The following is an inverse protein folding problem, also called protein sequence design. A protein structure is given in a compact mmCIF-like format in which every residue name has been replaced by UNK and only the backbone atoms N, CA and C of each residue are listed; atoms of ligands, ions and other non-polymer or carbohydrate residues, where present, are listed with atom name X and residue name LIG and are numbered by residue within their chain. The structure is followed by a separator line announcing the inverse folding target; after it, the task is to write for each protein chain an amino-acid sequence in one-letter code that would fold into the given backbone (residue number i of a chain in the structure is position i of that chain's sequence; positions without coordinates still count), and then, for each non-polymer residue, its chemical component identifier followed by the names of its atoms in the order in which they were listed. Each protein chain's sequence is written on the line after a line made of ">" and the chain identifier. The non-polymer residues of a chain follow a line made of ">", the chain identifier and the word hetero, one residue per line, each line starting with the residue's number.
data_IF_812953615556
#
_entry.id   IF_812953615556
#
_cell.length_a   1.000
_cell.length_b   1.000
_cell.length_c   1.000
_cell.angle_alpha   90.00
_cell.angle_beta   90.00
_cell.angle_gamma   90.00
#
_symmetry.space_group_name_H-M   'P 1'
#
loop_
_entity.id
_entity.type
_entity.pdbx_description
1 polymer ?
#
# COMPACT_ATOMS: atom_id res chain seq x y z
N UNK A 1 8.12 8.48 14.71
CA UNK A 1 9.83 8.34 15.21
C UNK A 1 9.78 7.82 16.61
N UNK A 2 10.20 6.25 16.54
CA UNK A 2 9.84 5.38 17.75
C UNK A 2 11.11 5.50 18.43
N UNK A 3 11.27 6.31 19.70
CA UNK A 3 12.81 6.30 20.74
C UNK A 3 12.55 5.18 21.46
N UNK A 4 13.01 4.53 21.53
CA UNK A 4 13.54 3.28 22.74
C UNK A 4 13.48 3.87 24.28
N UNK A 5 13.42 4.97 24.75
CA UNK A 5 13.46 5.71 25.91
C UNK A 5 12.47 5.32 27.07
N UNK A 6 11.66 3.91 26.23
CA UNK A 6 10.77 3.64 27.12
C UNK A 6 9.27 4.29 27.41
N UNK A 7 8.66 5.32 26.52
CA UNK A 7 7.71 6.22 26.71
C UNK A 7 6.44 5.42 26.11
N UNK A 8 6.79 4.44 25.55
CA UNK A 8 5.30 3.85 25.13
C UNK A 8 5.25 2.42 25.13
N UNK A 9 4.64 1.65 25.82
CA UNK A 9 4.46 0.23 25.63
C UNK A 9 4.51 -0.59 24.32
N UNK A 10 3.91 -0.28 23.38
CA UNK A 10 4.07 -0.73 22.22
C UNK A 10 3.59 0.31 21.00
N UNK A 11 3.49 0.02 19.49
CA UNK A 11 3.44 0.71 18.98
C UNK A 11 3.18 0.55 17.48
N UNK A 12 3.03 0.61 15.93
CA UNK A 12 2.86 0.26 14.93
C UNK A 12 3.72 0.87 13.93
N UNK A 13 4.19 -0.05 13.26
CA UNK A 13 5.12 0.34 12.22
C UNK A 13 5.55 -0.79 11.36
N UNK A 14 5.60 -0.06 9.56
CA UNK A 14 5.82 -0.77 8.63
C UNK A 14 6.74 -1.70 9.02
N UNK A 15 6.75 -2.76 8.03
CA UNK A 15 8.18 -3.54 7.58
C UNK A 15 9.27 -2.88 7.49
N UNK A 16 8.97 -2.27 5.99
CA UNK A 16 10.26 -1.43 5.55
C UNK A 16 11.15 -0.64 6.18
N UNK A 17 10.14 0.43 7.39
CA UNK A 17 10.14 1.04 8.09
C UNK A 17 11.36 0.75 8.74
N UNK A 18 10.56 -0.29 9.59
CA UNK A 18 11.61 -0.82 10.74
C UNK A 18 12.86 -1.42 10.23
N UNK A 19 12.82 -2.26 9.03
CA UNK A 19 14.29 -2.68 8.21
C UNK A 19 15.21 -1.51 8.10
N UNK A 20 14.58 -0.01 7.79
CA UNK A 20 15.25 0.81 7.08
C UNK A 20 16.07 1.66 8.81
N UNK A 21 15.23 1.30 9.85
CA UNK A 21 15.55 1.57 10.48
C UNK A 21 16.40 0.92 11.68
N UNK A 22 16.41 -0.55 11.67
CA UNK A 22 17.41 -1.48 11.41
C UNK A 22 18.58 -1.22 11.16
N UNK A 23 19.04 -0.77 9.78
CA UNK A 23 20.25 -0.51 9.47
C UNK A 23 20.93 1.13 9.66
N UNK A 24 19.87 1.91 10.10
CA UNK A 24 21.06 3.17 10.16
C UNK A 24 20.30 3.10 11.93
N UNK A 25 20.09 2.42 12.61
CA UNK A 25 20.58 2.19 13.86
C UNK A 25 19.78 0.84 14.86
N UNK A 26 20.48 0.43 14.81
CA UNK A 26 20.58 -0.93 15.31
C UNK A 26 19.77 -1.34 16.90
N UNK A 27 20.67 -0.30 17.75
CA UNK A 27 20.17 -0.46 19.02
C UNK A 27 18.74 -0.35 19.23
N UNK A 28 17.65 0.13 18.61
CA UNK A 28 16.13 0.15 18.34
C UNK A 28 15.70 -1.13 18.07
N UNK A 29 16.49 -1.92 17.47
CA UNK A 29 15.69 -3.06 16.74
C UNK A 29 16.42 -4.08 18.06
N UNK A 30 17.52 -3.99 18.33
CA UNK A 30 17.57 -4.64 19.50
C UNK A 30 17.01 -4.65 21.03
N UNK A 31 16.70 -2.89 21.15
CA UNK A 31 15.68 -3.07 22.19
C UNK A 31 14.29 -3.22 22.25
N UNK A 32 13.75 -3.69 21.33
CA UNK A 32 12.18 -3.89 20.51
C UNK A 32 11.83 -5.62 19.74
N UNK A 33 11.10 -5.83 20.31
CA UNK A 33 10.22 -7.01 19.62
C UNK A 33 9.42 -7.04 19.07
N UNK A 34 9.08 -7.60 17.39
CA UNK A 34 7.85 -7.73 16.92
C UNK A 34 6.82 -8.80 17.76
N UNK A 35 5.67 -8.66 18.34
CA UNK A 35 4.30 -9.27 18.80
C UNK A 35 3.64 -9.88 17.45
N UNK A 36 3.41 -9.15 16.58
CA UNK A 36 2.39 -9.59 15.40
C UNK A 36 3.10 -8.85 14.38
N UNK A 37 2.48 -9.56 13.28
CA UNK A 37 2.46 -9.27 11.95
C UNK A 37 1.61 -9.29 11.18
N UNK A 38 1.26 -8.00 10.21
CA UNK A 38 -0.25 -7.98 9.46
C UNK A 38 0.09 -9.14 8.50
N UNK A 39 -0.97 -9.14 7.91
CA UNK A 39 -0.92 -10.29 6.55
C UNK A 39 -0.29 -9.22 5.25
N UNK A 40 0.68 -9.33 4.09
CA UNK A 40 1.22 -8.85 3.35
C UNK A 40 0.40 -7.65 2.74
N UNK A 41 0.85 -6.66 2.71
CA UNK A 41 0.48 -5.46 1.95
C UNK A 41 0.80 -5.37 0.68
N UNK A 42 -0.11 -4.46 -0.59
CA UNK A 42 0.75 -4.58 -1.79
C UNK A 42 1.40 -3.39 -1.41
N UNK A 43 2.27 -3.09 -2.25
CA UNK A 43 3.39 -2.51 -2.55
C UNK A 43 2.81 -0.83 -2.85
N UNK A 44 3.15 0.30 -2.38
CA UNK A 44 2.74 1.61 -2.10
C UNK A 44 2.16 2.09 -4.13
N UNK A 45 1.46 2.06 -4.22
CA UNK A 45 1.04 2.99 -5.36
C UNK A 45 1.42 4.56 -6.02
N UNK A 46 1.97 4.41 -7.49
CA UNK A 46 2.09 5.86 -7.60
C UNK A 46 0.45 6.53 -8.81
N UNK A 47 0.67 7.65 -7.65
CA UNK A 47 -1.10 7.93 -8.18
C UNK A 47 -0.79 9.64 -9.09
N UNK A 48 -1.66 9.92 -10.10
CA UNK A 48 -1.77 11.12 -10.94
C UNK A 48 -3.41 11.40 -11.32
N UNK A 49 -3.40 12.88 -11.46
CA UNK A 49 -4.68 13.65 -11.66
C UNK A 49 -4.89 12.90 -12.41
N UNK A 50 -6.72 12.99 -12.51
CA UNK A 50 -7.05 12.00 -13.57
C UNK A 50 -7.23 13.43 -14.83
N UNK A 51 -6.84 14.19 -14.92
CA UNK A 51 -7.20 15.83 -15.70
C UNK A 51 -5.87 15.84 -16.61
N UNK A 52 -5.10 15.40 -16.23
CA UNK A 52 -3.91 15.03 -16.65
C UNK A 52 -3.51 14.56 -18.16
N UNK A 53 -3.47 15.37 -19.76
CA UNK A 53 -3.54 14.74 -20.69
C UNK A 53 -2.89 13.50 -21.19
N UNK A 54 -3.74 12.70 -22.22
CA UNK A 54 -3.25 11.20 -22.05
C UNK A 54 -1.60 11.17 -22.49
N UNK A 55 -1.25 12.01 -23.66
CA UNK A 55 0.38 12.22 -23.85
C UNK A 55 1.12 11.94 -22.64
N UNK A 56 0.75 13.03 -21.83
CA UNK A 56 1.81 13.43 -20.55
C UNK A 56 1.60 11.68 -19.71
N UNK A 57 0.32 11.01 -19.47
CA UNK A 57 0.42 9.90 -18.72
C UNK A 57 1.26 8.72 -19.29
N UNK A 58 0.77 8.68 -20.70
CA UNK A 58 1.72 7.80 -21.17
C UNK A 58 3.66 7.95 -21.15
N UNK A 59 3.58 9.17 -21.18
CA UNK A 59 5.32 9.34 -21.05
C UNK A 59 5.62 9.12 -19.79
N UNK A 60 4.99 9.60 -18.79
CA UNK A 60 5.18 9.40 -17.17
C UNK A 60 5.06 7.60 -16.94
N UNK A 61 4.43 6.84 -17.50
CA UNK A 61 4.45 5.36 -17.58
C UNK A 61 5.50 4.88 -18.32
N UNK A 62 5.80 5.40 -19.66
CA UNK A 62 6.65 4.91 -20.13
C UNK A 62 7.69 5.07 -19.49
N UNK A 63 7.77 5.76 -18.83
CA UNK A 63 9.03 5.96 -17.62
C UNK A 63 9.46 4.98 -16.57
N UNK A 64 8.75 5.13 -16.01
CA UNK A 64 8.51 4.68 -14.92
C UNK A 64 8.45 3.23 -14.74
N UNK A 65 7.96 2.63 -16.10
CA UNK A 65 8.49 1.22 -16.70
C UNK A 65 9.60 0.42 -16.94
N UNK A 66 10.30 1.62 -17.51
CA UNK A 66 11.45 1.74 -18.06
C UNK A 66 12.56 1.55 -16.93
N UNK A 67 11.91 2.21 -16.20
CA UNK A 67 13.40 3.36 -15.03
C UNK A 67 14.01 1.37 -14.50
N UNK A 68 15.34 1.55 -14.25
CA UNK A 68 15.75 0.58 -13.75
C UNK A 68 16.02 -0.53 -14.50
N UNK A 69 15.14 -0.87 -15.88
CA UNK A 69 15.25 -1.79 -16.96
C UNK A 69 16.24 -1.64 -17.86
N UNK A 70 16.98 -2.67 -18.16
CA UNK A 70 17.34 -2.67 -19.86
C UNK A 70 16.71 -2.65 -21.01
N UNK A 71 17.09 -1.31 -21.83
CA UNK A 71 16.15 -1.14 -22.58
C UNK A 71 17.09 -0.84 -24.05
N UNK A 72 16.84 -1.13 -25.37
CA UNK A 72 17.24 -0.82 -26.41
C UNK A 72 17.47 0.80 -26.41
N UNK A 73 19.20 1.35 -26.82
CA UNK A 73 19.63 2.61 -26.71
C UNK A 73 20.14 3.06 -25.37
N UNK A 74 19.65 2.39 -23.86
CA UNK A 74 19.77 2.84 -22.95
C UNK A 74 21.48 2.08 -22.45
N UNK A 75 22.69 3.41 -22.55
CA UNK A 75 23.81 3.57 -21.86
C UNK A 75 23.65 3.03 -20.20
N UNK A 76 24.74 1.58 -20.20
CA UNK A 76 25.21 1.20 -19.27
C UNK A 76 25.54 2.03 -18.01
N UNK A 77 26.10 2.52 -18.54
CA UNK A 77 26.18 3.88 -17.35
C UNK A 77 24.73 4.19 -16.67
N UNK A 78 23.73 4.63 -17.48
CA UNK A 78 22.44 5.25 -16.73
C UNK A 78 21.71 4.08 -16.18
N UNK A 79 21.82 3.16 -16.51
CA UNK A 79 21.44 1.69 -15.96
C UNK A 79 21.98 1.70 -14.22
N UNK A 80 23.09 1.59 -14.33
CA UNK A 80 24.02 1.38 -13.11
C UNK A 80 23.26 2.44 -12.21
N UNK A 81 22.90 3.82 -12.97
CA UNK A 81 22.60 5.15 -11.66
C UNK A 81 21.16 4.70 -11.31
N UNK A 82 20.61 4.20 -12.57
CA UNK A 82 18.97 4.13 -12.11
C UNK A 82 18.78 3.10 -11.20
N UNK A 83 19.55 2.35 -11.23
CA UNK A 83 19.62 0.78 -9.97
C UNK A 83 19.98 1.41 -9.02
N UNK A 84 21.13 1.87 -8.74
CA UNK A 84 21.54 2.68 -7.59
C UNK A 84 20.50 3.44 -6.81
N UNK A 85 19.63 4.17 -7.77
CA UNK A 85 18.82 4.75 -7.36
C UNK A 85 17.61 3.90 -6.43
N UNK A 86 17.11 2.76 -7.53
CA UNK A 86 16.21 2.09 -6.74
C UNK A 86 16.42 1.49 -5.01
N UNK A 87 17.43 0.95 -5.78
CA UNK A 87 18.36 0.12 -4.37
C UNK A 87 18.55 1.24 -3.14
N UNK A 88 18.71 2.48 -3.31
CA UNK A 88 18.72 3.46 -2.55
C UNK A 88 17.12 3.63 -2.00
N UNK A 89 16.58 3.18 -2.36
CA UNK A 89 14.99 3.31 -1.79
C UNK A 89 13.96 1.55 -1.32
N UNK A 90 15.08 0.79 -1.51
CA UNK A 90 14.41 -0.28 -1.68
C UNK A 90 13.52 -0.80 -2.48
N UNK A 91 13.44 -0.12 -3.52
CA UNK A 91 12.36 -0.33 -5.15
C UNK A 91 12.61 -1.18 -5.63
N UNK A 92 12.85 -2.39 -5.71
CA UNK A 92 13.03 -2.97 -7.15
C UNK A 92 13.10 -3.24 -8.91
N UNK A 93 11.26 -2.47 -8.84
CA UNK A 93 11.06 -2.18 -10.41
C UNK A 93 9.94 -2.08 -10.40
N UNK A 94 9.14 -0.88 -10.78
CA UNK A 94 7.87 -0.59 -11.25
C UNK A 94 7.26 -1.65 -12.30
N UNK A 95 6.11 -2.11 -11.41
CA UNK A 95 4.86 -2.66 -12.30
C UNK A 95 3.67 -1.71 -12.61
N UNK A 96 2.92 -1.65 -13.91
CA UNK A 96 2.06 -1.69 -14.14
C UNK A 96 0.71 -1.69 -13.62
N UNK A 97 0.17 -0.85 -12.80
CA UNK A 97 -0.86 -1.32 -11.70
C UNK A 97 -1.66 -0.08 -12.16
N UNK A 98 -3.19 -0.12 -11.78
CA UNK A 98 -4.71 0.24 -11.31
C UNK A 98 -5.32 0.50 -10.11
N UNK A 99 -6.26 1.05 -10.33
CA UNK A 99 -7.30 1.04 -8.63
C UNK A 99 -8.22 -0.15 -8.12
N UNK A 100 -7.60 -1.25 -8.84
CA UNK A 100 -7.70 -2.75 -8.13
C UNK A 100 -6.76 -2.94 -7.37
N UNK A 101 -5.52 -2.32 -7.19
CA UNK A 101 -4.55 -2.93 -6.65
C UNK A 101 -4.70 -2.76 -4.84
N UNK A 102 -6.23 -1.42 -4.75
CA UNK A 102 -6.27 -0.53 -3.88
C UNK A 102 -7.87 -1.90 -3.15
N UNK A 103 -7.84 -2.86 -4.01
CA UNK A 103 -9.30 -3.74 -3.43
C UNK A 103 -9.04 -4.39 -1.58
N UNK A 104 -7.51 -4.47 -1.42
CA UNK A 104 -7.32 -5.16 0.01
C UNK A 104 -7.90 -4.18 0.96
N UNK A 105 -7.30 -3.19 0.72
CA UNK A 105 -7.61 -1.57 1.85
C UNK A 105 -9.18 -1.39 1.51
N UNK A 106 -9.43 -1.52 0.80
CA UNK A 106 -10.75 -1.19 0.59
C UNK A 106 -11.73 -1.94 1.58
N UNK A 107 -11.52 -3.29 1.38
CA UNK A 107 -11.83 -4.41 2.01
C UNK A 107 -11.93 -4.42 3.61
N UNK A 108 -10.69 -3.75 3.99
CA UNK A 108 -10.10 -3.68 5.78
C UNK A 108 -11.25 -2.40 5.56
N UNK A 109 -11.12 -1.51 5.09
CA UNK A 109 -11.91 -0.17 5.66
C UNK A 109 -13.35 -0.46 6.09
N UNK A 110 -14.14 -1.77 5.20
CA UNK A 110 -15.63 -2.00 5.44
C UNK A 110 -15.57 -3.27 6.40
N UNK A 111 -14.48 -3.71 6.62
CA UNK A 111 -14.45 -4.59 7.47
C UNK A 111 -14.69 -3.88 8.97
N UNK A 112 -13.98 -3.19 9.03
CA UNK A 112 -13.67 -1.67 10.12
C UNK A 112 -15.35 -1.46 10.51
N UNK A 113 -15.61 -0.96 9.31
CA UNK A 113 -16.84 -0.17 10.07
C UNK A 113 -18.19 -0.82 9.54
N UNK A 114 -18.22 -2.41 9.34
CA UNK A 114 -18.76 -3.63 10.01
C UNK A 114 -18.67 -3.82 11.69
N UNK A 115 -17.44 -3.85 12.04
CA UNK A 115 -17.08 -4.06 13.57
C UNK A 115 -17.63 -2.65 14.16
N UNK A 116 -17.84 -1.50 13.56
CA UNK A 116 -17.95 -0.35 14.49
C UNK A 116 -19.45 -0.40 14.13
N UNK A 117 -20.13 -0.81 13.28
CA UNK A 117 -21.56 -0.92 13.49
C UNK A 117 -22.23 -1.84 14.32
N UNK A 118 -21.62 -3.05 14.28
CA UNK A 118 -22.16 -4.26 15.47
C UNK A 118 -21.94 -3.80 16.56
N UNK A 119 -20.81 -2.84 17.07
CA UNK A 119 -20.60 -2.44 18.57
C UNK A 119 -21.61 -1.23 19.11
N UNK A 120 -22.08 -0.36 17.61
CA UNK A 120 -22.96 1.08 18.01
C UNK A 120 -23.96 0.51 18.66
N UNK A 121 -24.15 0.23 19.86
CA UNK A 121 -25.43 -0.03 20.96
C UNK A 121 -26.76 0.94 20.92
N UNK A 122 -26.17 2.15 20.31
CA UNK A 122 -26.92 3.16 20.54
C UNK A 122 -28.02 2.88 18.76
N UNK A 123 -27.84 2.41 18.15
CA UNK A 123 -28.58 2.48 16.79
C UNK A 123 -29.81 1.73 16.68
N UNK A 124 -31.08 1.50 16.01
CA UNK A 124 -31.88 0.43 16.40
C UNK A 124 -31.75 -0.83 15.25
N UNK A 125 -32.62 -1.91 15.24
CA UNK A 125 -32.19 -3.05 14.94
C UNK A 125 -32.28 -3.20 13.48
N UNK A 126 -32.98 -2.18 13.42
CA UNK A 126 -33.65 -2.02 11.60
C UNK A 126 -32.24 -1.35 10.86
N UNK A 127 -32.04 -0.16 11.67
CA UNK A 127 -31.38 0.63 11.02
C UNK A 127 -29.28 -0.20 11.08
N UNK A 128 -29.44 -1.29 11.89
CA UNK A 128 -28.27 -1.52 11.75
C UNK A 128 -27.89 -2.61 10.98
N UNK A 129 -29.15 -3.24 10.56
CA UNK A 129 -29.41 -4.03 9.57
C UNK A 129 -29.64 -3.58 7.94
N UNK A 130 -29.60 -2.56 7.82
CA UNK A 130 -29.89 -1.85 6.49
C UNK A 130 -28.21 -1.44 6.57
N UNK A 131 -27.48 -0.41 7.43
CA UNK A 131 -26.08 -0.25 7.50
C UNK A 131 -25.18 -1.70 7.20
N UNK A 132 -25.29 -2.94 7.60
CA UNK A 132 -24.81 -3.86 7.71
C UNK A 132 -25.15 -4.55 6.04
N UNK A 133 -26.40 -4.41 5.31
CA UNK A 133 -26.77 -4.94 4.02
C UNK A 133 -25.95 -4.02 3.44
N UNK A 134 -26.02 -2.78 3.46
CA UNK A 134 -25.00 -1.80 3.11
C UNK A 134 -23.47 -2.11 2.35
N UNK A 135 -22.48 -2.63 3.45
CA UNK A 135 -21.31 -3.14 3.63
C UNK A 135 -20.91 -4.57 2.76
N UNK A 136 -22.37 -4.89 2.69
CA UNK A 136 -22.50 -6.70 2.39
C UNK A 136 -22.29 -6.49 0.85
N UNK A 137 -23.21 -5.47 0.36
CA UNK A 137 -23.25 -5.18 -1.12
C UNK A 137 -21.77 -4.45 -1.51
N UNK A 138 -21.17 -3.81 -1.14
CA UNK A 138 -19.73 -3.11 -1.31
C UNK A 138 -18.98 -4.07 -1.29
N UNK A 139 -19.09 -4.82 -0.21
CA UNK A 139 -17.84 -6.10 -0.40
C UNK A 139 -18.36 -6.91 -1.84
N UNK A 140 -19.48 -6.84 -2.13
CA UNK A 140 -19.63 -8.16 -3.36
C UNK A 140 -19.17 -7.61 -4.43
N UNK A 141 -19.44 -6.03 -4.60
CA UNK A 141 -19.04 -4.73 -5.36
C UNK A 141 -17.50 -4.85 -5.79
N UNK A 142 -16.96 -4.68 -4.52
CA UNK A 142 -15.44 -4.69 -4.98
C UNK A 142 -14.55 -5.84 -5.62
N UNK A 143 -15.23 -7.07 -4.84
CA UNK A 143 -14.64 -8.62 -5.07
C UNK A 143 -15.20 -8.53 -6.83
N UNK A 144 -16.32 -8.29 -7.31
CA UNK A 144 -16.55 -8.59 -9.02
C UNK A 144 -15.72 -7.35 -9.37
N UNK A 145 -14.97 -5.96 -8.76
CA UNK A 145 -14.06 -5.16 -9.66
C UNK A 145 -13.13 -5.64 -9.49
N UNK A 146 -12.65 -6.56 -8.66
CA UNK A 146 -11.15 -6.78 -8.46
C UNK A 146 -10.75 -8.36 -9.29
N UNK A 147 -12.33 -9.26 -9.74
CA UNK A 147 -11.62 -9.78 -10.48
C UNK A 147 -12.42 -10.05 -11.86
N UNK A 148 -12.66 -8.47 -11.85
CA UNK A 148 -13.35 -8.58 -13.58
C UNK A 148 -11.75 -7.95 -14.35
N UNK A 149 -11.40 -9.39 -15.71
CA UNK A 149 -10.20 -9.19 -16.09
C UNK A 149 -9.98 -7.48 -16.92
N UNK A 150 -8.89 -6.45 -17.00
CA UNK A 150 -8.45 -5.61 -17.50
C UNK A 150 -8.88 -5.26 -18.82
N UNK A 151 -9.92 -4.18 -19.22
CA UNK A 151 -10.12 -4.03 -20.83
C UNK A 151 -8.90 -3.47 -20.57
#
# INVERSE_FOLDING_TARGET
>A
LFRSEGRTDAGTVASLVYDQVGRRTPEIVSATRIVWRSPLIPADPLVWRKDLPAELKARIAAFFLSYGAATPGKKASILAEERAVLDRLDIRSFVASDNRQLASVRLLELAKARIQIEADESASAVDRSLRLQEVDRKIAEIDRFSNSTAN
#
